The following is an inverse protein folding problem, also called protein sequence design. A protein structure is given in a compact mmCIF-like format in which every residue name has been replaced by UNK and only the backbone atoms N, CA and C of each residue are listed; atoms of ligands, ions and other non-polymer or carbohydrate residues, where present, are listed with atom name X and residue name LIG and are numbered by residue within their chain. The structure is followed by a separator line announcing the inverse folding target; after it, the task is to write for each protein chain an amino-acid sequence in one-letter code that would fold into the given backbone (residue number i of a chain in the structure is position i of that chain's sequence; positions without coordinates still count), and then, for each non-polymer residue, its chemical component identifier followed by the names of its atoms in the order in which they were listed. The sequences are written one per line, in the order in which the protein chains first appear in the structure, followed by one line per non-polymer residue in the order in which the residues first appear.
data_IF_874831739930
#
_entry.id   IF_874831739930
#
_cell.length_a   1.000
_cell.length_b   1.000
_cell.length_c   1.000
_cell.angle_alpha   90.00
_cell.angle_beta   90.00
_cell.angle_gamma   90.00
#
_symmetry.space_group_name_H-M   'P 1'
#
loop_
_entity.id
_entity.type
_entity.pdbx_description
1 polymer ?
#
# COMPACT_ATOMS: atom_id res chain seq x y z
N UNK A 1 33.20 -29.05 -6.58
CA UNK A 1 32.27 -30.10 -7.57
C UNK A 1 32.47 -31.04 -7.54
N UNK A 2 31.08 -31.46 -7.45
CA UNK A 2 30.65 -33.35 -6.70
C UNK A 2 30.46 -33.65 -8.61
N UNK A 3 31.13 -34.95 -8.88
CA UNK A 3 31.15 -35.51 -9.99
C UNK A 3 29.56 -35.68 -10.31
N UNK A 4 29.39 -36.01 -11.97
CA UNK A 4 28.19 -36.41 -12.31
C UNK A 4 27.83 -37.71 -12.31
N UNK A 5 28.78 -38.46 -12.08
CA UNK A 5 29.21 -40.53 -12.02
C UNK A 5 29.14 -40.77 -13.78
N UNK A 6 29.16 -39.29 -14.83
CA UNK A 6 30.17 -39.67 -16.12
C UNK A 6 31.39 -39.65 -15.87
N UNK A 7 31.49 -41.10 -16.67
CA UNK A 7 33.73 -41.63 -16.71
C UNK A 7 33.78 -40.86 -18.42
N UNK A 8 34.18 -39.86 -18.77
CA UNK A 8 35.17 -39.41 -20.09
C UNK A 8 36.23 -40.17 -20.31
N UNK A 9 36.25 -40.91 -21.43
CA UNK A 9 37.62 -41.12 -22.01
C UNK A 9 38.64 -40.10 -23.05
N UNK A 10 39.49 -39.63 -21.92
CA UNK A 10 40.13 -38.50 -22.78
C UNK A 10 40.79 -39.02 -24.35
N UNK A 11 41.12 -40.30 -24.52
CA UNK A 11 42.05 -40.82 -25.64
C UNK A 11 41.46 -42.12 -25.87
N UNK A 12 41.28 -42.61 -27.30
CA UNK A 12 40.79 -44.03 -27.68
C UNK A 12 42.13 -45.32 -28.37
N UNK A 13 42.25 -46.42 -27.57
CA UNK A 13 43.04 -47.06 -28.33
C UNK A 13 42.79 -48.13 -29.14
N UNK A 14 42.67 -48.95 -30.05
CA UNK A 14 42.70 -49.62 -30.82
C UNK A 14 43.03 -51.60 -30.41
N UNK A 15 41.99 -52.30 -30.57
CA UNK A 15 42.12 -53.35 -30.41
C UNK A 15 41.69 -54.65 -32.02
N UNK A 16 41.85 -55.81 -31.52
CA UNK A 16 41.70 -56.75 -32.39
C UNK A 16 40.14 -57.47 -31.60
N UNK A 17 39.30 -57.81 -32.41
CA UNK A 17 38.09 -57.85 -32.45
C UNK A 17 37.84 -59.62 -31.96
N UNK A 18 38.92 -59.91 -31.88
CA UNK A 18 39.03 -61.50 -32.33
C UNK A 18 39.56 -62.01 -30.91
N UNK A 19 40.34 -61.31 -30.26
CA UNK A 19 41.38 -61.77 -29.16
C UNK A 19 41.18 -60.80 -27.82
N UNK A 20 40.81 -59.58 -28.38
CA UNK A 20 40.90 -58.64 -27.49
C UNK A 20 42.04 -57.85 -27.03
N UNK A 21 43.44 -58.35 -27.90
CA UNK A 21 44.44 -57.73 -27.56
C UNK A 21 44.47 -56.12 -27.93
N UNK A 22 45.81 -55.24 -27.48
CA UNK A 22 46.07 -54.20 -28.09
C UNK A 22 46.91 -54.12 -29.67
N UNK A 23 46.49 -53.37 -30.45
CA UNK A 23 47.06 -52.88 -31.51
C UNK A 23 48.48 -52.90 -32.10
N UNK A 24 49.12 -52.26 -30.44
CA UNK A 24 50.47 -51.78 -30.39
C UNK A 24 50.24 -50.23 -30.87
N UNK A 25 48.99 -50.03 -31.94
CA UNK A 25 49.03 -48.49 -32.61
C UNK A 25 48.87 -47.53 -31.22
N UNK A 26 49.53 -46.18 -31.69
CA UNK A 26 49.72 -45.11 -30.69
C UNK A 26 47.90 -44.74 -30.31
N UNK A 27 47.70 -43.79 -29.31
CA UNK A 27 46.33 -43.80 -28.95
C UNK A 27 45.64 -42.56 -29.64
N UNK A 28 44.64 -42.26 -30.27
CA UNK A 28 44.13 -40.94 -30.68
C UNK A 28 42.87 -40.38 -29.96
N UNK A 29 42.78 -38.57 -29.67
CA UNK A 29 41.77 -38.31 -29.17
C UNK A 29 40.44 -38.67 -29.16
N UNK A 30 39.56 -38.85 -28.25
CA UNK A 30 38.29 -38.94 -28.17
C UNK A 30 37.42 -37.80 -28.21
N UNK A 31 37.26 -37.27 -29.52
CA UNK A 31 36.83 -36.10 -29.85
C UNK A 31 35.61 -36.31 -30.34
N UNK A 32 34.07 -35.18 -30.13
CA UNK A 32 32.69 -35.40 -30.56
C UNK A 32 32.77 -35.86 -32.12
N UNK A 33 33.65 -34.99 -32.93
CA UNK A 33 33.87 -35.07 -34.51
C UNK A 33 34.43 -36.35 -34.90
N UNK A 34 34.74 -37.29 -34.11
CA UNK A 34 35.56 -38.61 -34.37
C UNK A 34 34.49 -39.72 -34.76
N UNK A 35 34.08 -40.44 -35.39
CA UNK A 35 33.01 -41.30 -35.90
C UNK A 35 33.37 -42.45 -34.78
N UNK A 36 34.34 -42.60 -34.22
CA UNK A 36 34.42 -43.52 -33.06
C UNK A 36 33.84 -43.33 -31.68
N UNK A 37 34.24 -41.74 -31.91
CA UNK A 37 33.48 -40.96 -30.68
C UNK A 37 32.97 -41.81 -29.39
N UNK A 38 33.17 -42.05 -27.96
CA UNK A 38 32.49 -43.08 -27.24
C UNK A 38 32.20 -41.75 -26.06
N UNK A 39 30.90 -41.48 -26.16
CA UNK A 39 30.17 -40.40 -25.33
C UNK A 39 30.19 -40.83 -24.11
N UNK A 40 30.90 -39.98 -22.96
CA UNK A 40 30.61 -40.78 -21.40
C UNK A 40 29.73 -41.38 -21.22
N UNK A 41 30.02 -42.04 -19.67
CA UNK A 41 29.25 -43.74 -19.81
C UNK A 41 29.02 -43.61 -18.28
N UNK A 42 27.70 -43.38 -17.66
CA UNK A 42 27.09 -43.28 -16.32
C UNK A 42 27.81 -44.58 -15.58
N UNK A 43 28.82 -44.29 -14.84
CA UNK A 43 29.47 -45.30 -13.65
C UNK A 43 29.12 -44.89 -12.17
N UNK A 44 27.76 -45.71 -11.76
CA UNK A 44 27.72 -45.57 -10.54
C UNK A 44 27.80 -46.35 -9.79
N UNK A 45 29.35 -47.22 -10.01
CA UNK A 45 29.68 -48.35 -9.06
C UNK A 45 31.20 -47.13 -8.71
N UNK A 46 31.98 -47.27 -9.21
CA UNK A 46 33.19 -46.46 -9.14
C UNK A 46 33.18 -44.98 -9.27
N UNK A 47 31.99 -44.45 -9.97
CA UNK A 47 31.88 -42.97 -9.98
C UNK A 47 30.89 -42.42 -9.71
N UNK A 48 30.46 -43.05 -8.70
CA UNK A 48 29.16 -43.01 -8.21
C UNK A 48 28.63 -41.50 -7.89
N UNK A 49 27.34 -41.00 -8.65
CA UNK A 49 27.21 -39.40 -8.49
C UNK A 49 26.51 -39.07 -7.44
N UNK A 50 27.60 -37.46 -6.77
CA UNK A 50 27.24 -36.75 -5.67
C UNK A 50 26.00 -36.74 -5.43
N UNK A 51 25.38 -36.89 -4.51
CA UNK A 51 24.03 -36.42 -4.35
C UNK A 51 23.99 -35.06 -3.72
N UNK A 52 22.87 -34.30 -5.10
CA UNK A 52 22.60 -32.78 -4.70
C UNK A 52 21.47 -32.98 -3.91
N UNK A 53 21.41 -31.71 -3.41
CA UNK A 53 20.23 -31.06 -2.80
C UNK A 53 19.97 -29.87 -3.10
N UNK A 54 18.81 -29.97 -3.86
CA UNK A 54 17.68 -28.85 -4.21
C UNK A 54 17.55 -28.08 -3.45
N UNK A 55 17.56 -26.21 -3.46
CA UNK A 55 16.30 -25.84 -2.33
C UNK A 55 14.99 -25.78 -3.14
N UNK A 56 13.99 -25.81 -2.32
CA UNK A 56 12.86 -25.28 -2.78
C UNK A 56 12.39 -23.88 -2.73
N UNK A 57 11.57 -23.34 -3.41
CA UNK A 57 10.84 -22.09 -3.82
C UNK A 57 11.59 -21.27 -2.12
N UNK A 58 11.92 -20.25 -1.96
CA UNK A 58 11.83 -19.51 -0.55
C UNK A 58 12.01 -18.22 -0.86
N UNK A 59 10.45 -17.14 -0.01
CA UNK A 59 10.45 -15.90 -0.40
C UNK A 59 10.72 -14.95 1.33
N UNK A 60 11.10 -13.61 0.74
CA UNK A 60 11.74 -13.03 1.83
C UNK A 60 10.69 -11.45 1.52
N UNK A 61 10.29 -10.70 2.17
CA UNK A 61 9.84 -9.36 1.98
C UNK A 61 11.00 -8.52 2.90
N UNK A 62 10.50 -7.34 2.38
CA UNK A 62 11.16 -6.36 2.64
C UNK A 62 10.41 -4.73 2.18
N UNK A 63 10.71 -3.97 3.33
CA UNK A 63 9.79 -2.64 2.95
C UNK A 63 11.12 -1.93 2.82
N UNK A 64 10.61 -0.79 1.80
CA UNK A 64 11.71 0.12 1.29
C UNK A 64 11.73 1.17 2.21
N UNK A 65 13.05 1.17 2.45
CA UNK A 65 13.85 2.21 3.62
C UNK A 65 14.55 3.62 3.63
N UNK A 66 14.40 3.56 1.74
CA UNK A 66 15.06 4.37 1.33
C UNK A 66 14.56 5.83 0.92
N UNK A 67 13.18 5.91 1.54
CA UNK A 67 12.35 6.89 1.58
C UNK A 67 12.49 8.05 2.12
N UNK A 68 11.79 9.44 1.57
CA UNK A 68 12.26 10.80 2.12
C UNK A 68 11.65 10.87 3.50
N UNK A 69 11.79 12.08 4.08
CA UNK A 69 10.91 12.04 5.13
C UNK A 69 9.28 11.81 4.87
N UNK A 70 8.67 11.90 5.56
CA UNK A 70 6.81 11.56 5.26
C UNK A 70 6.65 10.48 4.40
N UNK A 71 7.13 9.99 4.21
CA UNK A 71 7.03 8.50 3.29
C UNK A 71 7.04 6.88 3.51
N UNK A 72 6.60 6.14 3.26
CA UNK A 72 6.77 5.27 3.67
C UNK A 72 6.74 3.82 2.53
N UNK A 73 7.90 3.12 2.53
CA UNK A 73 8.04 2.33 1.58
C UNK A 73 7.04 0.95 1.52
N UNK A 74 6.84 0.86 0.12
CA UNK A 74 5.77 -0.68 -0.21
C UNK A 74 6.48 -1.86 0.78
N UNK A 75 5.86 -2.80 0.55
CA UNK A 75 6.62 -4.10 1.08
C UNK A 75 6.83 -4.77 -0.43
N UNK A 76 7.72 -5.07 -0.54
CA UNK A 76 8.14 -6.10 -2.09
C UNK A 76 8.85 -7.49 -1.64
N UNK A 77 8.18 -8.41 -2.24
CA UNK A 77 9.15 -9.75 -2.08
C UNK A 77 9.83 -10.41 -2.86
N UNK A 78 11.55 -10.34 -2.46
CA UNK A 78 12.36 -11.12 -3.43
C UNK A 78 11.82 -12.78 -3.07
N UNK A 79 11.97 -13.50 -4.44
CA UNK A 79 11.88 -14.74 -4.67
C UNK A 79 13.03 -15.21 -5.01
N UNK A 80 13.61 -16.70 -3.79
CA UNK A 80 14.38 -17.50 -4.65
C UNK A 80 14.19 -18.81 -5.12
N UNK A 81 13.63 -18.78 -6.81
CA UNK A 81 12.98 -20.08 -7.59
C UNK A 81 13.59 -21.41 -6.69
N UNK A 82 12.71 -22.19 -6.93
CA UNK A 82 13.54 -23.96 -6.95
C UNK A 82 14.41 -23.74 -7.82
N UNK A 83 15.22 -25.08 -7.12
CA UNK A 83 16.67 -25.54 -7.81
C UNK A 83 17.42 -23.94 -8.45
N UNK A 84 17.31 -22.77 -7.51
CA UNK A 84 18.68 -21.95 -7.20
C UNK A 84 19.28 -21.92 -6.82
N UNK A 85 20.02 -22.69 -5.74
CA UNK A 85 20.47 -23.06 -4.56
C UNK A 85 20.62 -25.07 -4.71
N UNK A 86 22.21 -25.23 -4.48
CA UNK A 86 22.14 -26.63 -4.09
C UNK A 86 23.51 -26.75 -3.25
N UNK A 87 23.27 -28.09 -2.37
CA UNK A 87 23.91 -28.14 -1.61
C UNK A 87 24.06 -29.88 -1.38
N UNK A 88 25.44 -30.17 -1.69
CA UNK A 88 25.41 -31.54 -1.43
C UNK A 88 25.85 -32.26 -0.03
N UNK A 89 25.35 -31.44 0.87
CA UNK A 89 25.19 -31.71 2.39
C UNK A 89 23.49 -32.18 2.67
N UNK A 90 22.21 -31.57 2.45
CA UNK A 90 21.30 -31.78 2.71
C UNK A 90 20.24 -30.44 2.22
N UNK A 91 18.89 -30.69 1.96
CA UNK A 91 17.97 -29.87 1.17
C UNK A 91 18.15 -28.99 2.41
N UNK A 92 18.33 -29.14 3.66
CA UNK A 92 18.39 -27.92 4.88
C UNK A 92 19.55 -26.80 4.69
N UNK A 93 20.20 -27.51 4.15
CA UNK A 93 21.42 -26.66 3.63
C UNK A 93 21.40 -25.86 2.46
N UNK A 94 21.06 -26.33 1.76
CA UNK A 94 20.16 -25.47 -0.02
C UNK A 94 19.34 -24.92 0.47
N UNK A 95 18.39 -24.98 1.40
CA UNK A 95 17.44 -23.83 1.96
C UNK A 95 17.86 -22.86 2.74
N UNK A 96 19.21 -23.47 3.31
CA UNK A 96 19.89 -22.61 4.08
C UNK A 96 20.55 -21.58 3.69
N UNK A 97 21.47 -21.49 2.37
CA UNK A 97 22.10 -20.85 1.26
C UNK A 97 21.07 -20.22 0.44
N UNK A 98 19.77 -20.40 0.66
CA UNK A 98 18.45 -19.46 0.01
C UNK A 98 18.30 -18.41 0.93
N UNK A 99 17.83 -18.82 2.13
CA UNK A 99 17.58 -17.81 3.02
C UNK A 99 18.53 -16.66 3.44
N UNK A 100 19.88 -17.21 3.32
CA UNK A 100 21.05 -16.21 3.58
C UNK A 100 21.06 -15.36 2.60
N UNK A 101 20.74 -15.86 1.29
CA UNK A 101 20.86 -14.71 -0.15
C UNK A 101 19.62 -14.13 0.30
N UNK A 102 18.21 -14.34 0.39
CA UNK A 102 17.36 -13.21 0.17
C UNK A 102 17.85 -12.67 1.41
N UNK A 103 18.22 -12.81 2.61
CA UNK A 103 18.50 -11.83 3.89
C UNK A 103 19.02 -10.85 3.39
N UNK A 104 20.55 -11.23 2.28
CA UNK A 104 21.40 -10.33 2.08
C UNK A 104 21.02 -9.72 1.25
N UNK A 105 20.35 -9.83 0.42
CA UNK A 105 19.48 -9.27 -1.13
C UNK A 105 18.05 -8.32 -1.06
N UNK A 106 17.32 -8.73 0.03
CA UNK A 106 15.76 -8.66 -0.09
C UNK A 106 15.54 -6.94 0.40
N UNK A 107 16.95 -6.26 1.14
CA UNK A 107 16.63 -4.78 1.32
C UNK A 107 16.97 -3.78 0.11
N UNK A 108 17.99 -4.51 -0.74
CA UNK A 108 18.47 -3.86 -1.86
C UNK A 108 17.79 -4.15 -2.81
N UNK A 109 16.85 -5.05 -3.08
CA UNK A 109 15.88 -5.34 -3.87
C UNK A 109 14.04 -4.59 -3.57
N UNK A 110 14.10 -4.38 -2.68
CA UNK A 110 12.82 -3.53 -1.92
C UNK A 110 12.96 -1.95 -2.24
N UNK A 111 14.70 -1.72 -2.16
CA UNK A 111 14.88 -0.31 -2.26
C UNK A 111 14.79 -0.10 -3.96
N UNK A 112 14.91 -0.71 -4.73
CA UNK A 112 15.10 -0.73 -6.14
C UNK A 112 13.80 -0.75 -6.70
N UNK A 113 13.04 -1.43 -6.19
CA UNK A 113 11.56 -1.92 -7.12
C UNK A 113 10.31 -1.50 -6.22
N UNK A 114 10.20 -1.14 -4.72
CA UNK A 114 9.82 -0.77 -4.01
C UNK A 114 8.95 0.71 -4.63
N UNK A 115 8.04 1.02 -4.39
CA UNK A 115 7.31 2.64 -4.67
C UNK A 115 7.30 3.46 -2.95
N UNK A 116 7.26 4.76 -3.12
CA UNK A 116 7.64 5.42 -1.50
C UNK A 116 5.97 5.83 -1.80
N UNK A 117 5.10 5.55 -1.12
CA UNK A 117 3.78 5.72 -0.35
C UNK A 117 4.06 7.09 0.72
N UNK A 118 2.88 7.88 0.80
CA UNK A 118 3.02 9.11 1.71
C UNK A 118 2.63 8.05 2.89
N UNK A 119 3.63 8.23 4.20
CA UNK A 119 3.40 7.86 5.48
C UNK A 119 2.28 8.57 6.42
N UNK A 120 0.99 8.05 5.64
CA UNK A 120 -0.31 8.71 6.55
C UNK A 120 0.24 7.63 7.65
N UNK A 121 0.84 7.79 8.67
CA UNK A 121 0.45 8.22 9.91
C UNK A 121 -0.47 8.57 10.36
N UNK A 122 -1.58 8.31 10.82
CA UNK A 122 -2.65 8.82 11.63
C UNK A 122 -1.71 8.82 12.88
N UNK A 123 -1.66 10.08 14.20
CA UNK A 123 -0.50 10.29 14.86
C UNK A 123 -1.25 9.18 16.10
N UNK A 124 -0.25 7.90 16.30
CA UNK A 124 -0.22 7.05 17.03
C UNK A 124 0.66 7.18 18.68
N UNK A 125 -0.17 8.11 19.18
CA UNK A 125 0.48 8.77 20.30
C UNK A 125 0.84 9.91 21.01
N UNK A 126 0.23 10.06 22.06
CA UNK A 126 -0.02 11.40 22.65
C UNK A 126 -0.75 12.36 22.04
N UNK A 127 -2.07 12.49 22.68
CA UNK A 127 -2.58 13.70 23.80
C UNK A 127 -3.32 14.70 22.21
N UNK A 128 -4.14 14.91 22.23
CA UNK A 128 -4.89 16.21 21.56
C UNK A 128 -5.57 15.84 20.02
N UNK A 129 -7.06 16.23 20.35
CA UNK A 129 -7.32 15.66 18.78
C UNK A 129 -7.24 16.57 17.53
N UNK A 130 -7.04 16.12 16.51
CA UNK A 130 -6.85 16.81 15.48
C UNK A 130 -8.41 16.24 14.52
N UNK A 131 -9.51 17.15 15.29
CA UNK A 131 -10.66 17.50 14.02
C UNK A 131 -10.70 17.50 12.99
N UNK A 132 -10.97 16.93 11.79
CA UNK A 132 -10.69 17.27 10.77
C UNK A 132 -11.37 18.54 10.45
N UNK A 133 -10.34 19.98 10.17
CA UNK A 133 -11.03 20.90 9.60
C UNK A 133 -10.92 21.80 8.00
N UNK A 134 -11.99 22.22 7.91
CA UNK A 134 -12.12 22.90 6.61
C UNK A 134 -11.50 24.27 6.80
N UNK A 135 -10.76 24.55 5.90
CA UNK A 135 -10.04 26.13 5.58
C UNK A 135 -10.63 27.40 5.22
N UNK A 136 -9.88 28.45 5.31
CA UNK A 136 -10.62 30.07 5.53
C UNK A 136 -10.84 30.01 3.43
N UNK A 137 -12.25 31.00 3.73
CA UNK A 137 -12.56 30.86 2.76
C UNK A 137 -14.11 29.47 2.27
N UNK A 138 -13.72 28.78 3.04
CA UNK A 138 -15.09 27.64 2.50
C UNK A 138 -16.26 28.30 2.91
N UNK A 139 -16.87 27.89 2.02
CA UNK A 139 -18.71 28.83 2.07
C UNK A 139 -19.57 27.23 3.22
N UNK A 140 -19.75 28.19 3.82
CA UNK A 140 -21.22 26.70 4.60
C UNK A 140 -22.50 27.05 4.40
N UNK A 141 -23.16 26.67 4.26
CA UNK A 141 -24.45 26.58 4.00
C UNK A 141 -25.39 26.90 5.26
N UNK A 142 -26.55 27.89 5.27
CA UNK A 142 -27.16 28.27 6.36
C UNK A 142 -28.29 27.63 6.30
N UNK A 143 -29.52 27.71 7.34
CA UNK A 143 -31.04 27.13 6.61
C UNK A 143 -31.26 28.21 5.59
N UNK A 144 -31.71 28.75 5.63
CA UNK A 144 -32.64 30.07 4.86
C UNK A 144 -31.72 29.43 3.07
N UNK A 145 -30.46 28.96 3.25
CA UNK A 145 -29.79 28.82 1.76
C UNK A 145 -28.95 29.77 1.33
N UNK A 146 -28.43 30.64 1.94
CA UNK A 146 -28.00 31.79 1.75
C UNK A 146 -26.41 31.07 2.64
N UNK A 147 -25.07 31.49 2.41
CA UNK A 147 -23.63 30.80 2.13
C UNK A 147 -23.06 31.99 2.66
N UNK A 148 -22.22 31.07 3.90
CA UNK A 148 -21.04 32.49 4.90
C UNK A 148 -19.76 31.72 5.19
N UNK A 149 -18.76 32.73 4.86
CA UNK A 149 -17.51 32.04 4.70
C UNK A 149 -16.93 31.47 6.20
N UNK A 150 -16.66 30.55 6.24
CA UNK A 150 -16.23 29.75 7.66
C UNK A 150 -15.40 30.44 9.01
N UNK A 151 -14.75 31.68 8.37
CA UNK A 151 -14.17 32.60 9.73
C UNK A 151 -15.03 33.53 9.76
N UNK A 152 -16.59 33.91 9.08
CA UNK A 152 -17.02 34.78 9.87
C UNK A 152 -18.48 33.96 10.50
N UNK A 153 -18.09 32.65 10.86
CA UNK A 153 -19.10 31.94 11.77
C UNK A 153 -19.16 32.15 12.98
N UNK A 154 -19.94 32.04 13.41
CA UNK A 154 -20.54 32.34 15.40
C UNK A 154 -20.50 31.08 15.81
N UNK A 155 -20.19 31.20 17.54
CA UNK A 155 -21.05 30.30 18.42
C UNK A 155 -22.76 30.55 18.04
N UNK A 156 -23.51 29.28 18.30
CA UNK A 156 -24.92 29.23 17.91
C UNK A 156 -25.06 29.45 16.29
N UNK A 157 -24.92 29.72 15.95
CA UNK A 157 -25.19 30.02 14.93
C UNK A 157 -25.56 28.61 14.00
N UNK A 158 -26.71 28.39 13.50
CA UNK A 158 -27.47 27.24 13.06
C UNK A 158 -26.99 27.45 11.51
N UNK A 159 -25.92 25.97 11.20
CA UNK A 159 -26.32 25.54 9.67
C UNK A 159 -26.89 24.65 9.13
N UNK A 160 -27.48 24.80 7.89
CA UNK A 160 -27.84 23.55 7.42
C UNK A 160 -27.11 22.28 7.37
N UNK A 161 -27.72 21.38 8.14
CA UNK A 161 -27.38 20.09 8.22
C UNK A 161 -28.09 19.09 7.15
N UNK A 162 -27.62 17.48 7.52
CA UNK A 162 -28.63 16.41 6.65
C UNK A 162 -28.28 15.35 7.64
N UNK A 163 -29.47 14.75 8.32
CA UNK A 163 -29.50 13.36 8.75
C UNK A 163 -29.63 12.48 7.66
N UNK A 164 -28.27 11.74 7.94
CA UNK A 164 -28.46 10.62 6.86
C UNK A 164 -29.33 8.64 7.48
N UNK A 165 -30.07 8.88 6.71
CA UNK A 165 -31.54 7.88 7.45
C UNK A 165 -30.44 6.33 8.47
N UNK A 166 -29.49 5.85 7.47
CA UNK A 166 -28.85 4.83 8.12
C UNK A 166 -27.64 5.01 8.82
N UNK A 167 -27.17 6.41 9.34
CA UNK A 167 -26.13 6.45 9.86
C UNK A 167 -26.40 6.98 11.28
N UNK A 168 -25.97 5.91 11.89
CA UNK A 168 -25.59 6.60 13.45
C UNK A 168 -24.80 7.46 13.75
N UNK A 169 -25.23 9.13 14.05
CA UNK A 169 -24.38 10.17 13.76
C UNK A 169 -23.62 10.47 15.40
N UNK A 170 -22.69 9.86 15.28
CA UNK A 170 -21.61 9.71 16.64
C UNK A 170 -20.25 10.40 16.54
N UNK A 171 -19.78 10.52 17.97
CA UNK A 171 -18.62 11.47 17.68
C UNK A 171 -17.29 10.43 17.98
N UNK A 172 -17.54 9.21 16.95
CA UNK A 172 -16.13 7.91 16.93
C UNK A 172 -16.12 7.76 15.09
N UNK A 173 -15.18 8.38 15.10
CA UNK A 173 -14.51 8.16 13.42
C UNK A 173 -14.30 6.81 13.32
N UNK A 174 -14.28 5.86 14.16
CA UNK A 174 -14.14 4.60 13.77
C UNK A 174 -15.31 3.84 13.77
N UNK A 175 -16.12 4.50 14.21
CA UNK A 175 -17.50 3.67 14.11
C UNK A 175 -17.66 4.41 12.51
N UNK A 176 -17.98 5.71 12.63
CA UNK A 176 -18.70 6.45 11.24
C UNK A 176 -17.09 5.70 9.82
N UNK A 177 -16.36 4.78 10.10
CA UNK A 177 -14.99 4.54 9.14
C UNK A 177 -16.17 2.83 8.78
N UNK A 178 -16.58 2.35 9.69
CA UNK A 178 -17.35 1.24 9.35
C UNK A 178 -18.90 0.95 9.01
N UNK A 179 -19.00 2.12 8.92
CA UNK A 179 -20.29 2.29 8.31
C UNK A 179 -20.37 2.82 7.02
N UNK A 180 -21.13 2.00 5.77
CA UNK A 180 -21.40 2.39 4.47
C UNK A 180 -23.02 1.77 4.14
N UNK A 181 -23.22 2.13 3.20
CA UNK A 181 -24.36 1.95 2.65
C UNK A 181 -24.71 1.78 1.18
N UNK A 182 -25.46 1.25 0.12
CA UNK A 182 -25.55 1.56 -1.24
C UNK A 182 -26.43 2.20 -1.85
N UNK A 183 -27.30 2.82 -1.05
CA UNK A 183 -28.21 4.01 -1.05
C UNK A 183 -28.06 5.41 -0.10
N UNK A 184 -28.11 6.56 -0.30
CA UNK A 184 -27.89 7.70 0.45
C UNK A 184 -28.99 8.28 0.48
N UNK A 185 -30.06 8.32 1.60
CA UNK A 185 -31.18 8.91 1.85
C UNK A 185 -30.77 9.81 3.18
N UNK A 186 -31.14 11.32 2.71
CA UNK A 186 -31.48 12.51 3.57
C UNK A 186 -32.23 13.05 4.18
N UNK A 187 -31.96 13.48 5.48
CA UNK A 187 -33.41 14.49 5.71
C UNK A 187 -32.65 16.32 6.00
N UNK A 188 -33.14 17.04 5.44
CA UNK A 188 -32.65 18.27 5.65
C UNK A 188 -32.93 18.88 6.86
N UNK A 189 -31.77 19.51 7.69
CA UNK A 189 -32.05 19.64 9.14
C UNK A 189 -31.45 20.71 9.93
N UNK A 190 -30.94 21.72 10.69
CA UNK A 190 -30.28 22.09 11.54
C UNK A 190 -29.73 22.05 12.43
N UNK A 191 -28.30 22.24 12.66
CA UNK A 191 -27.42 22.74 14.42
C UNK A 191 -26.88 23.51 14.02
N UNK A 192 -27.00 23.82 15.15
CA UNK A 192 -26.02 25.09 15.98
C UNK A 192 -24.55 24.29 15.91
N UNK A 193 -23.53 25.19 15.95
CA UNK A 193 -22.37 24.99 16.25
C UNK A 193 -22.08 25.57 17.58
N UNK A 194 -21.61 24.31 18.24
CA UNK A 194 -21.05 24.30 19.61
C UNK A 194 -20.17 24.64 20.04
N UNK A 195 -18.84 25.02 19.59
CA UNK A 195 -17.86 24.68 19.44
C UNK A 195 -17.45 25.43 18.29
N UNK A 196 -16.31 26.82 18.15
CA UNK A 196 -15.73 27.44 17.59
C UNK A 196 -14.29 27.34 17.76
N UNK A 197 -13.41 26.76 16.56
CA UNK A 197 -12.40 27.38 17.02
C UNK A 197 -11.08 28.18 15.65
N UNK A 198 -9.77 28.42 15.87
CA UNK A 198 -8.92 28.68 14.92
C UNK A 198 -7.72 28.60 14.74
N UNK A 199 -7.12 27.63 14.22
CA UNK A 199 -6.32 26.75 14.21
C UNK A 199 -5.28 27.27 12.52
N UNK A 200 -4.06 26.80 12.61
CA UNK A 200 -3.27 26.79 11.33
C UNK A 200 -3.23 24.97 11.00
N UNK A 201 -2.80 24.91 9.98
CA UNK A 201 -2.57 23.61 9.34
C UNK A 201 -1.76 23.98 8.28
N UNK A 202 -0.58 23.41 8.08
CA UNK A 202 0.86 23.23 6.87
C UNK A 202 0.03 21.95 6.20
N UNK A 203 -0.93 21.36 5.35
CA UNK A 203 -1.09 20.25 5.04
C UNK A 203 -2.50 19.83 4.80
N UNK A 204 -2.76 20.59 3.59
CA UNK A 204 -4.60 20.57 2.71
C UNK A 204 -4.52 19.93 1.58
N UNK A 205 -5.62 18.69 1.86
CA UNK A 205 -5.78 18.58 0.55
C UNK A 205 -6.95 19.14 -0.14
N UNK A 206 -6.57 19.54 -1.68
CA UNK A 206 -7.46 20.24 -2.43
C UNK A 206 -7.91 19.22 -3.78
N UNK A 207 -9.13 19.71 -3.68
CA UNK A 207 -10.28 18.55 -4.12
C UNK A 207 -10.54 19.05 -5.55
N UNK A 208 -10.76 18.67 -6.66
CA UNK A 208 -11.35 19.53 -8.12
C UNK A 208 -10.87 20.51 -8.23
N UNK A 209 -10.05 21.20 -8.26
CA UNK A 209 -9.02 22.38 -8.32
C UNK A 209 -10.08 23.42 -7.25
N UNK A 210 -9.81 23.09 -5.98
CA UNK A 210 -10.63 24.38 -4.92
C UNK A 210 -12.06 24.07 -4.58
N UNK A 211 -12.54 23.20 -5.39
CA UNK A 211 -14.11 23.37 -4.96
C UNK A 211 -14.02 22.45 -3.26
N UNK A 212 -12.89 21.66 -3.31
CA UNK A 212 -13.19 21.67 -1.70
C UNK A 212 -11.63 21.23 -0.61
N UNK A 213 -11.59 21.87 0.07
CA UNK A 213 -9.74 21.38 0.24
C UNK A 213 -10.54 21.81 2.10
N UNK A 214 -9.77 20.80 2.56
CA UNK A 214 -9.40 20.38 4.28
C UNK A 214 -8.20 19.69 4.78
N UNK A 215 -8.19 19.83 5.77
CA UNK A 215 -6.53 18.82 6.50
C UNK A 215 -7.00 17.21 5.67
N UNK A 216 -5.85 16.77 6.14
CA UNK A 216 -6.03 15.05 5.08
C UNK A 216 -7.00 13.98 6.51
N UNK A 217 -6.78 14.98 7.66
CA UNK A 217 -7.96 13.93 8.75
C UNK A 217 -9.28 14.41 8.58
N UNK A 218 -9.83 15.34 7.81
CA UNK A 218 -11.26 15.62 7.57
C UNK A 218 -11.95 14.21 6.86
N UNK A 219 -13.09 14.29 8.03
CA UNK A 219 -14.37 13.07 7.81
C UNK A 219 -15.12 13.60 6.56
N UNK A 220 -14.74 12.93 5.36
CA UNK A 220 -15.33 13.16 3.98
C UNK A 220 -16.65 11.98 3.50
N UNK A 221 -17.39 12.59 3.61
CA UNK A 221 -18.63 10.81 2.83
C UNK A 221 -18.40 11.14 1.65
N UNK A 222 -17.70 9.85 0.57
CA UNK A 222 -17.52 9.88 -0.44
C UNK A 222 -18.62 8.39 -0.81
N UNK A 223 -18.56 8.16 -2.04
CA UNK A 223 -18.94 7.13 -2.76
C UNK A 223 -18.12 6.44 -3.64
N UNK A 224 -17.79 5.44 -3.15
CA UNK A 224 -16.85 4.63 -4.02
C UNK A 224 -16.94 3.13 -4.32
N UNK A 225 -17.01 2.33 -5.46
CA UNK A 225 -17.70 1.42 -6.08
C UNK A 225 -18.83 1.00 -5.59
N UNK A 226 -19.48 2.02 -5.86
CA UNK A 226 -21.09 2.00 -5.46
C UNK A 226 -21.84 2.37 -4.20
N UNK A 227 -21.16 2.22 -3.32
CA UNK A 227 -21.04 2.26 -1.91
C UNK A 227 -20.47 3.62 -1.12
N UNK A 228 -21.77 4.65 -0.36
CA UNK A 228 -21.23 5.60 0.42
C UNK A 228 -20.35 5.08 1.24
N UNK A 229 -19.49 5.88 1.96
CA UNK A 229 -18.99 6.28 3.48
C UNK A 229 -18.11 6.71 3.48
N UNK A 230 -17.51 7.16 4.87
CA UNK A 230 -17.05 7.95 5.41
C UNK A 230 -15.36 7.66 4.92
N UNK A 231 -14.37 8.61 5.08
CA UNK A 231 -12.94 7.87 4.31
C UNK A 231 -12.13 9.84 4.86
N UNK A 232 -10.91 9.40 5.82
CA UNK A 232 -10.22 10.51 5.87
C UNK A 232 -9.77 11.42 4.22
N UNK A 233 -10.20 12.45 4.16
CA UNK A 233 -9.87 12.94 3.29
C UNK A 233 -8.55 13.07 2.34
N UNK A 234 -7.81 12.67 3.02
CA UNK A 234 -6.02 12.34 2.59
C UNK A 234 -6.46 10.71 1.48
N UNK A 235 -7.23 10.21 1.90
CA UNK A 235 -7.16 9.01 0.96
C UNK A 235 -8.69 8.93 0.35
N UNK A 236 -8.80 10.17 -0.56
CA UNK A 236 -9.96 10.34 -1.34
C UNK A 236 -9.14 10.31 -2.87
N UNK A 237 -9.86 9.16 -4.10
CA UNK A 237 -9.11 9.49 -5.30
C UNK A 237 -10.06 9.65 -6.08
N UNK A 238 -9.26 9.67 -7.40
CA UNK A 238 -9.80 10.28 -8.04
C UNK A 238 -10.81 8.89 -9.17
N UNK A 239 -12.00 9.89 -9.11
CA UNK A 239 -13.03 8.58 -9.71
C UNK A 239 -14.22 8.03 -8.14
N UNK A 240 -13.65 8.54 -7.22
CA UNK A 240 -14.74 9.18 -5.94
C UNK A 240 -15.81 9.91 -6.29
N UNK A 241 -17.12 9.69 -5.40
CA UNK A 241 -18.28 10.80 -6.12
C UNK A 241 -18.07 11.34 -4.75
N UNK A 242 -18.57 13.16 -4.97
CA UNK A 242 -19.03 13.60 -3.76
C UNK A 242 -20.86 13.58 -4.18
N UNK A 243 -21.15 14.09 -2.74
CA UNK A 243 -22.75 14.64 -2.87
C UNK A 243 -22.90 15.81 -2.59
N UNK A 244 -23.44 16.32 -3.14
CA UNK A 244 -24.31 17.68 -3.45
C UNK A 244 -25.19 18.23 -2.24
N UNK A 245 -25.60 19.44 -2.27
CA UNK A 245 -26.96 20.00 -1.91
C UNK A 245 -27.72 20.00 -2.53
N UNK A 246 -27.74 20.05 -4.18
CA UNK A 246 -28.55 19.73 -4.55
C UNK A 246 -28.96 18.05 -5.22
N UNK A 247 -28.08 17.42 -4.62
CA UNK A 247 -28.55 15.90 -4.43
C UNK A 247 -27.87 15.51 -5.60
N UNK A 248 -27.18 15.95 -6.25
CA UNK A 248 -26.19 15.73 -7.19
C UNK A 248 -24.74 14.88 -6.86
N UNK A 249 -24.45 13.97 -7.57
CA UNK A 249 -23.72 12.97 -7.49
C UNK A 249 -22.54 13.84 -8.38
N UNK A 250 -20.75 13.93 -7.99
CA UNK A 250 -20.18 14.84 -9.14
C UNK A 250 -18.53 13.91 -8.99
N UNK A 251 -17.84 13.41 -9.83
CA UNK A 251 -17.01 12.92 -9.57
C UNK A 251 -15.89 13.49 -9.65
N UNK A 252 -14.78 13.07 -8.62
CA UNK A 252 -13.68 13.70 -8.38
C UNK A 252 -12.70 13.42 -9.59
N UNK A 253 -12.35 14.46 -9.86
CA UNK A 253 -11.87 14.67 -11.23
C UNK A 253 -9.79 15.06 -11.00
N UNK A 254 -9.26 15.66 -9.67
CA UNK A 254 -8.25 16.18 -9.24
C UNK A 254 -8.34 16.12 -7.61
N UNK A 255 -7.04 15.64 -7.45
CA UNK A 255 -6.61 15.86 -5.99
C UNK A 255 -5.00 15.92 -6.16
N UNK A 256 -4.93 17.51 -5.00
CA UNK A 256 -3.62 18.00 -4.96
C UNK A 256 -3.38 18.30 -3.36
N UNK A 257 -2.21 18.55 -3.09
CA UNK A 257 -1.78 18.65 -1.91
C UNK A 257 -1.04 19.68 -1.96
N UNK A 258 -1.64 20.60 -1.00
CA UNK A 258 -1.18 22.21 -0.40
C UNK A 258 -0.13 21.34 0.79
N UNK A 259 0.95 22.21 0.57
CA UNK A 259 2.12 22.00 1.94
C UNK A 259 2.21 23.79 2.28
N UNK A 260 1.19 24.63 2.32
CA UNK A 260 1.71 25.88 2.56
C UNK A 260 0.85 26.53 3.33
N UNK A 261 0.82 26.83 4.43
CA UNK A 261 0.34 27.79 5.63
C UNK A 261 -0.87 27.74 5.16
N UNK A 262 -1.82 27.58 5.81
CA UNK A 262 -3.69 27.83 5.81
C UNK A 262 -4.16 27.58 7.12
N UNK A 263 -4.86 28.85 7.01
CA UNK A 263 -5.54 29.34 8.38
C UNK A 263 -6.72 27.68 8.02
N UNK A 264 -6.97 27.44 9.13
CA UNK A 264 -8.54 26.32 9.67
C UNK A 264 -9.24 26.29 10.48
N UNK A 265 -10.47 26.34 10.59
CA UNK A 265 -11.60 26.07 11.15
C UNK A 265 -12.58 24.95 11.87
N UNK A 266 -11.89 24.78 12.61
CA UNK A 266 -11.91 23.48 13.70
C UNK A 266 -13.49 24.17 14.46
N UNK A 267 -14.90 23.54 14.49
CA UNK A 267 -15.79 23.84 14.82
C UNK A 267 -16.39 22.41 14.89
N UNK A 268 -17.85 22.40 16.16
CA UNK A 268 -18.32 21.09 16.11
C UNK A 268 -20.10 21.54 16.29
N UNK A 269 -20.87 20.91 15.80
CA UNK A 269 -22.15 20.54 15.40
C UNK A 269 -23.08 20.25 16.67
N UNK A 270 -24.01 20.14 16.71
CA UNK A 270 -24.86 19.33 17.64
C UNK A 270 -26.17 19.61 17.51
N UNK A 271 -27.79 18.68 17.45
CA UNK A 271 -26.83 17.15 17.51
C UNK A 271 -26.29 16.26 16.49
N UNK A 272 -26.49 17.09 15.01
CA UNK A 272 -25.92 16.22 14.02
C UNK A 272 -24.69 16.88 13.53
N UNK A 273 -23.55 16.46 13.43
CA UNK A 273 -22.23 16.79 12.32
C UNK A 273 -22.16 16.95 10.95
N UNK A 274 -23.20 16.41 10.46
CA UNK A 274 -22.97 16.35 8.98
C UNK A 274 -23.59 18.09 8.82
N UNK A 275 -22.81 18.66 7.63
CA UNK A 275 -23.27 19.97 7.04
C UNK A 275 -22.64 20.42 5.36
N UNK A 276 -22.70 21.08 5.10
CA UNK A 276 -22.84 21.76 3.81
C UNK A 276 -21.43 22.32 3.74
N UNK A 277 -20.27 22.45 3.19
CA UNK A 277 -19.15 23.41 3.14
C UNK A 277 -19.00 23.12 1.75
N UNK A 278 -18.64 24.54 0.36
CA UNK A 278 -19.05 25.09 -0.49
C UNK A 278 -19.85 24.12 -1.54
N UNK A 279 -21.16 23.86 -0.75
CA UNK A 279 -22.32 22.61 -1.32
C UNK A 279 -22.05 21.34 -1.12
N UNK A 280 -20.94 21.20 -1.00
CA UNK A 280 -20.58 19.39 -0.87
C UNK A 280 -20.69 19.02 0.77
N UNK A 281 -21.93 17.75 0.79
CA UNK A 281 -21.86 17.06 2.11
C UNK A 281 -20.61 16.70 2.43
N UNK A 282 -20.10 17.03 4.32
CA UNK A 282 -19.43 16.62 4.97
C UNK A 282 -19.68 16.67 6.08
N UNK A 283 -18.71 15.89 6.84
CA UNK A 283 -19.06 15.82 8.47
C UNK A 283 -17.53 16.52 9.38
N UNK A 284 -18.36 16.96 10.56
CA UNK A 284 -17.12 17.38 11.55
C UNK A 284 -16.90 16.76 12.59
N UNK A 285 -16.05 16.06 13.36
CA UNK A 285 -15.90 15.19 14.29
C UNK A 285 -16.29 16.47 15.41
N UNK A 286 -17.02 15.77 16.55
CA UNK A 286 -17.24 16.32 17.92
C UNK A 286 -15.24 16.36 18.45
N UNK A 287 -15.07 16.72 19.19
CA UNK A 287 -13.84 16.32 20.45
C UNK A 287 -14.54 15.27 21.21
N UNK A 288 -14.39 14.55 22.30
CA UNK A 288 -14.70 14.50 23.28
C UNK A 288 -13.94 15.48 24.28
N UNK A 289 -14.67 16.20 25.05
CA UNK A 289 -14.20 16.99 25.98
C UNK A 289 -12.66 16.42 26.29
N UNK A 290 -11.97 16.46 26.21
CA UNK A 290 -10.56 16.45 27.38
C UNK A 290 -11.11 17.08 28.63
N UNK A 291 -11.14 15.77 29.73
CA UNK A 291 -11.17 16.06 30.84
C UNK A 291 -10.04 16.75 31.65
N UNK A 292 -10.20 18.32 32.03
CA UNK A 292 -9.10 18.48 32.84
C UNK A 292 -8.99 17.81 33.39
N UNK A 293 -7.53 17.40 33.80
CA UNK A 293 -6.97 16.51 34.99
C UNK A 293 -5.67 17.03 35.10
#
# INVERSE_FOLDING_TARGET
MGNTGYKSFAALELYYVDDGSPTGQPTKPNVVTDPDYIAPVLDTTTCAPSVRYYSVEKRLSAKKNNCGPGYSGSIVTLTADANLFFSTISLADANAQADAWLAANVQTHANNAGTCEVTYTPPTGGGGGSSGCLVEGTLITLPDGTRKAIEELTLDQLLLSSEIETLNDTNNAEELYKWSCDHLSENRITSPITKLSHKVAHKTIIVNDGLFEATPTHLQLVQRNGYWKFIPLGDILIGDNLYTIDKEIIPVTAVTINLEKRNIYPMTLNPFHTFFANGILTHNYKQPLANDY
#
